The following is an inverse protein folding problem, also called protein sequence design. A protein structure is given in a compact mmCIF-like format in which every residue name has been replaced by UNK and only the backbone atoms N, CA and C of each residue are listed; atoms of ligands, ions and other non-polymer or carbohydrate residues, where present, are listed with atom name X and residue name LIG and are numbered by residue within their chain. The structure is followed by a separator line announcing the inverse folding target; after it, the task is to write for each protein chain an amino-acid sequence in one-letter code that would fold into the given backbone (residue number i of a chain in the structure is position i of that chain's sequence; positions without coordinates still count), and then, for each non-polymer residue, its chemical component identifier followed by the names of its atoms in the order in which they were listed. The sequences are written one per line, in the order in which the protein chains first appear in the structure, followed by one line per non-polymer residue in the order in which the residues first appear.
data_IF_517194259284
#
_entry.id   IF_517194259284
#
_cell.length_a   1.000
_cell.length_b   1.000
_cell.length_c   1.000
_cell.angle_alpha   90.00
_cell.angle_beta   90.00
_cell.angle_gamma   90.00
#
_symmetry.space_group_name_H-M   'P 1'
#
loop_
_entity.id
_entity.type
_entity.pdbx_description
1 polymer ?
#
# COMPACT_ATOMS: atom_id res chain seq x y z
N UNK A 1 9.23 -3.73 6.80
CA UNK A 1 7.75 -4.19 6.53
C UNK A 1 7.28 -3.75 5.41
N UNK A 2 6.22 -4.96 4.74
CA UNK A 2 5.51 -4.19 4.08
C UNK A 2 3.83 -4.89 4.46
N UNK A 3 3.17 -3.51 4.57
CA UNK A 3 2.08 -3.75 5.13
C UNK A 3 0.59 -3.26 3.61
N UNK A 4 -0.26 -5.09 4.35
CA UNK A 4 -0.80 -5.53 3.10
C UNK A 4 0.35 -6.04 1.95
N UNK A 5 0.92 -6.94 2.05
CA UNK A 5 2.03 -8.05 1.14
C UNK A 5 0.97 -8.76 -0.18
N UNK A 6 -0.05 -8.71 0.52
CA UNK A 6 -1.09 -9.62 -0.75
C UNK A 6 -0.25 -10.97 -1.07
N UNK A 7 -0.02 -10.97 -2.13
CA UNK A 7 0.49 -12.51 -2.69
C UNK A 7 1.91 -12.30 -2.98
N UNK A 8 2.71 -11.34 -2.28
CA UNK A 8 4.22 -11.15 -2.04
C UNK A 8 4.39 -10.58 -3.58
N UNK A 9 3.68 -10.02 -4.62
CA UNK A 9 4.09 -9.76 -5.71
C UNK A 9 5.58 -8.35 -5.39
N UNK A 10 5.37 -7.31 -4.60
CA UNK A 10 6.34 -6.49 -4.35
C UNK A 10 7.52 -6.91 -3.58
N UNK A 11 6.96 -7.77 -2.49
CA UNK A 11 7.95 -8.75 -1.66
C UNK A 11 9.39 -9.13 -2.29
N UNK A 12 8.50 -10.01 -3.09
CA UNK A 12 10.09 -10.79 -4.05
C UNK A 12 10.83 -10.08 -4.55
N UNK A 13 10.55 -8.95 -5.16
CA UNK A 13 11.59 -8.06 -5.86
C UNK A 13 12.66 -7.01 -4.66
N UNK A 14 12.01 -7.63 -2.87
CA UNK A 14 12.65 -6.65 -2.18
C UNK A 14 14.13 -7.50 -2.06
N UNK A 15 15.48 -6.91 -1.97
CA UNK A 15 16.67 -7.31 -1.82
C UNK A 15 17.49 -6.85 -0.87
N UNK A 16 18.30 -7.62 -0.04
CA UNK A 16 19.32 -7.05 1.09
C UNK A 16 18.85 -6.53 2.38
N UNK A 17 18.04 -7.04 2.48
CA UNK A 17 16.96 -6.61 4.15
C UNK A 17 16.22 -7.76 4.61
N UNK A 18 16.06 -7.34 6.04
CA UNK A 18 15.20 -8.13 7.05
C UNK A 18 13.90 -7.68 6.73
N UNK A 19 13.49 -8.84 5.89
CA UNK A 19 11.84 -8.16 5.51
C UNK A 19 11.09 -9.16 6.18
N UNK A 20 9.75 -8.31 6.36
CA UNK A 20 8.43 -9.00 7.02
C UNK A 20 7.43 -8.49 6.11
N UNK A 21 6.57 -9.46 5.88
CA UNK A 21 5.38 -9.04 5.25
C UNK A 21 4.05 -9.36 6.61
N UNK A 22 3.54 -8.54 5.65
CA UNK A 22 1.78 -8.38 6.89
C UNK A 22 0.61 -8.38 6.19
N UNK A 23 -0.16 -9.20 6.40
CA UNK A 23 -1.53 -8.80 5.82
C UNK A 23 -2.56 -9.41 6.50
N UNK A 24 -4.07 -9.45 6.01
CA UNK A 24 -4.99 -9.96 6.95
C UNK A 24 -5.12 -11.01 6.33
N UNK A 25 -4.97 -11.63 5.16
CA UNK A 25 -5.89 -13.06 4.59
C UNK A 25 -4.72 -14.07 4.73
N UNK A 26 -4.97 -15.10 5.41
CA UNK A 26 -3.88 -16.31 5.49
C UNK A 26 -3.47 -16.71 4.32
N UNK A 27 -4.67 -17.10 2.96
CA UNK A 27 -4.94 -16.90 1.75
C UNK A 27 -3.64 -16.46 0.78
N UNK A 28 -3.31 -15.13 1.39
CA UNK A 28 -2.33 -14.13 0.85
C UNK A 28 -1.18 -14.20 0.90
N UNK A 29 -1.01 -14.43 2.45
CA UNK A 29 0.29 -15.04 3.14
C UNK A 29 1.15 -16.52 2.76
N UNK A 30 0.16 -17.58 2.37
CA UNK A 30 0.42 -18.33 1.80
C UNK A 30 1.12 -18.49 0.32
N UNK A 31 0.45 -17.98 -0.43
CA UNK A 31 1.33 -17.38 -1.91
C UNK A 31 2.08 -16.46 -1.73
N UNK A 32 2.20 -15.83 -0.85
CA UNK A 32 3.49 -14.45 -0.57
C UNK A 32 4.90 -15.31 0.06
N UNK A 33 4.69 -15.88 0.57
CA UNK A 33 5.43 -17.35 1.37
C UNK A 33 6.36 -18.02 0.40
N UNK A 34 5.29 -18.77 -0.61
CA UNK A 34 5.82 -19.43 -1.36
C UNK A 34 6.93 -18.72 -2.71
N UNK A 35 6.58 -17.25 -3.13
CA UNK A 35 6.88 -16.45 -4.16
C UNK A 35 8.19 -15.78 -3.31
N UNK A 36 8.35 -15.37 -2.29
CA UNK A 36 9.43 -14.42 -1.46
C UNK A 36 10.23 -15.72 -1.23
N UNK A 37 9.97 -16.68 -0.83
CA UNK A 37 11.33 -17.62 -0.57
C UNK A 37 11.76 -18.36 -1.36
N UNK A 38 11.07 -18.45 -2.39
CA UNK A 38 11.93 -18.94 -3.87
C UNK A 38 12.54 -17.60 -3.96
N UNK A 39 12.34 -16.47 -4.20
CA UNK A 39 13.04 -15.58 -4.74
C UNK A 39 14.06 -15.05 -3.99
N UNK A 40 14.24 -15.32 -2.42
CA UNK A 40 15.55 -14.59 -1.33
C UNK A 40 16.24 -16.31 -1.24
N UNK A 41 15.46 -16.87 -1.36
CA UNK A 41 16.71 -18.51 -1.84
C UNK A 41 17.38 -18.83 -3.13
N UNK A 42 16.99 -18.14 -4.07
CA UNK A 42 17.43 -18.08 -5.24
C UNK A 42 18.83 -17.04 -5.02
N UNK A 43 18.66 -15.71 -4.04
CA UNK A 43 19.78 -14.70 -3.56
C UNK A 43 20.72 -15.32 -2.65
N UNK A 44 20.37 -16.21 -1.86
CA UNK A 44 21.06 -16.52 -0.89
C UNK A 44 20.58 -15.63 0.40
N UNK A 45 19.62 -14.93 0.20
CA UNK A 45 19.00 -14.43 0.99
C UNK A 45 18.10 -15.05 2.52
N UNK A 46 18.35 -14.41 3.96
CA UNK A 46 17.15 -15.03 5.29
C UNK A 46 15.79 -15.05 4.98
N UNK A 47 15.67 -15.74 5.56
CA UNK A 47 13.99 -16.01 4.58
C UNK A 47 13.70 -14.57 5.36
N UNK A 48 12.04 -14.51 5.09
CA UNK A 48 11.37 -13.83 5.62
C UNK A 48 10.07 -13.83 6.58
N UNK A 49 9.75 -12.85 7.16
CA UNK A 49 8.89 -13.10 8.39
C UNK A 49 7.45 -12.90 7.54
N UNK A 50 6.28 -13.83 8.13
CA UNK A 50 4.94 -13.12 7.73
C UNK A 50 4.34 -13.33 9.23
N UNK A 51 3.42 -12.18 9.02
CA UNK A 51 2.22 -12.06 10.23
C UNK A 51 1.13 -11.49 9.46
N UNK A 52 0.17 -12.17 10.17
CA UNK A 52 -1.09 -12.38 9.98
C UNK A 52 -1.85 -11.09 11.02
N UNK A 53 -2.03 -9.98 10.07
CA UNK A 53 -2.67 -8.56 10.97
C UNK A 53 -2.96 -8.21 9.96
N UNK A 54 -4.09 -7.17 10.39
CA UNK A 54 -4.59 -5.61 10.06
C UNK A 54 -3.78 -4.58 10.11
N UNK A 55 -3.95 -3.41 9.29
CA UNK A 55 -2.95 -2.39 9.65
C UNK A 55 -3.02 -1.75 10.67
N UNK A 56 -4.04 -1.31 10.99
CA UNK A 56 -4.76 -0.75 12.45
C UNK A 56 -4.53 -1.53 13.85
N UNK A 57 -3.98 -3.01 13.74
CA UNK A 57 -3.35 -3.72 14.49
C UNK A 57 -2.38 -4.29 14.18
N UNK A 58 -1.03 -3.81 14.56
CA UNK A 58 0.23 -4.48 14.03
C UNK A 58 0.51 -5.02 15.34
N UNK A 59 0.90 -6.35 15.51
CA UNK A 59 1.30 -7.01 16.99
C UNK A 59 2.95 -7.06 16.68
N UNK A 60 3.42 -6.29 16.53
CA UNK A 60 5.13 -5.58 16.29
C UNK A 60 5.76 -4.69 17.25
N UNK A 61 6.79 -4.82 17.62
CA UNK A 61 7.31 -4.24 18.86
C UNK A 61 7.13 -2.50 18.23
N UNK A 62 6.91 -1.50 19.06
CA UNK A 62 7.19 -0.58 18.72
C UNK A 62 8.87 -0.07 18.25
N UNK A 63 9.38 1.20 17.23
CA UNK A 63 10.93 1.57 16.86
C UNK A 63 11.52 -0.04 16.41
N UNK A 64 11.18 -0.52 15.37
CA UNK A 64 11.27 -1.88 14.92
C UNK A 64 11.63 -1.53 13.37
N UNK A 65 11.56 -1.00 12.62
CA UNK A 65 11.40 -0.51 11.47
C UNK A 65 11.76 0.03 10.68
N UNK A 66 13.31 0.34 10.03
CA UNK A 66 13.90 1.37 9.13
C UNK A 66 12.70 1.57 7.76
N UNK A 67 12.34 0.95 7.76
CA UNK A 67 11.34 1.15 6.17
C UNK A 67 10.30 0.22 6.33
N UNK A 68 8.56 1.46 5.80
CA UNK A 68 7.81 0.74 5.91
C UNK A 68 7.10 0.74 4.53
N UNK A 69 6.54 -0.08 3.64
CA UNK A 69 5.71 0.09 2.37
C UNK A 69 4.43 -0.33 2.56
N UNK A 70 3.35 0.38 1.65
CA UNK A 70 2.58 0.24 1.64
C UNK A 70 2.12 0.39 0.06
N UNK A 71 2.03 -0.70 -0.67
CA UNK A 71 1.47 -1.02 -2.11
C UNK A 71 0.31 -1.63 -2.24
N UNK A 72 -0.89 -0.77 -3.00
CA UNK A 72 -1.68 -0.60 -3.21
C UNK A 72 -3.00 -1.30 -2.47
N UNK A 73 -2.52 -1.11 -0.71
CA UNK A 73 -2.92 -1.99 0.28
C UNK A 73 -3.73 -0.76 1.01
N UNK A 74 -3.01 0.44 0.62
CA UNK A 74 -3.70 1.74 1.95
C UNK A 74 -5.25 2.30 1.39
N UNK A 75 -5.83 1.94 0.61
CA UNK A 75 -6.95 2.09 0.34
C UNK A 75 -8.17 1.03 0.82
N UNK A 76 -7.76 0.47 1.15
CA UNK A 76 -8.30 -1.16 1.98
C UNK A 76 -8.25 -0.84 3.62
N UNK A 77 -7.73 0.40 3.80
CA UNK A 77 -7.69 0.23 5.68
C UNK A 77 -9.08 0.49 6.27
N UNK A 78 -9.24 0.21 6.82
CA UNK A 78 -10.94 0.91 7.35
C UNK A 78 -10.71 1.74 8.74
N UNK A 79 -10.03 1.81 9.14
CA UNK A 79 -9.32 3.54 9.33
C UNK A 79 -8.18 3.61 9.17
N UNK A 80 -8.00 4.75 8.29
CA UNK A 80 -6.60 4.98 7.36
C UNK A 80 -5.63 6.06 8.80
N UNK A 81 -6.49 6.33 9.54
CA UNK A 81 -5.76 7.01 10.65
C UNK A 81 -5.05 6.39 11.44
N UNK A 82 -5.71 5.20 12.13
CA UNK A 82 -5.11 4.23 13.30
C UNK A 82 -4.23 3.72 11.81
N UNK A 83 -4.09 2.82 11.02
CA UNK A 83 -3.32 2.39 10.06
C UNK A 83 -2.21 3.32 10.38
N UNK A 84 -2.19 4.40 9.86
CA UNK A 84 -0.96 5.83 10.09
C UNK A 84 -0.54 5.53 11.46
N UNK A 85 -1.12 5.47 12.57
CA UNK A 85 -0.73 5.59 13.55
C UNK A 85 0.18 4.70 14.02
N UNK A 86 -0.05 3.43 13.93
CA UNK A 86 0.24 2.64 14.20
C UNK A 86 1.51 1.85 13.03
N UNK A 87 1.42 2.10 11.84
CA UNK A 87 2.59 2.04 10.89
C UNK A 87 3.95 3.02 11.61
N UNK A 88 3.30 4.10 12.38
CA UNK A 88 4.41 5.46 12.51
C UNK A 88 5.41 4.48 14.02
N UNK A 89 4.20 3.77 15.30
CA UNK A 89 4.42 3.26 15.73
C UNK A 89 5.80 2.36 16.06
N UNK A 90 5.80 1.42 14.87
CA UNK A 90 6.53 0.22 14.65
C UNK A 90 7.31 1.15 13.64
N UNK A 91 7.74 1.85 13.22
CA UNK A 91 8.85 2.89 12.52
C UNK A 91 9.99 2.90 13.47
N UNK A 92 11.06 2.85 13.53
CA UNK A 92 12.08 3.28 14.17
C UNK A 92 12.16 5.08 14.11
N UNK A 93 12.53 6.04 14.78
CA UNK A 93 13.32 7.36 15.11
C UNK A 93 14.14 7.53 13.63
N UNK A 94 13.51 8.60 12.87
CA UNK A 94 14.28 8.81 11.06
C UNK A 94 13.79 7.40 10.15
N UNK A 95 13.02 6.71 10.81
CA UNK A 95 12.31 5.47 9.72
C UNK A 95 11.87 6.45 8.84
N UNK A 96 10.88 5.67 7.31
CA UNK A 96 10.40 6.31 6.33
C UNK A 96 9.23 5.25 6.22
N UNK A 97 8.20 5.72 5.88
CA UNK A 97 6.54 5.67 5.15
C UNK A 97 6.91 5.88 3.84
N UNK A 98 6.33 4.52 2.95
CA UNK A 98 6.21 4.91 1.31
C UNK A 98 4.79 4.33 1.32
N UNK A 99 3.86 4.67 0.33
CA UNK A 99 2.70 4.23 0.51
C UNK A 99 2.50 4.75 -1.39
N UNK A 100 2.40 3.79 -2.14
CA UNK A 100 1.78 4.00 -3.33
C UNK A 100 0.18 3.21 -3.35
N UNK A 101 -0.44 3.73 -3.99
CA UNK A 101 -2.08 3.57 -3.95
C UNK A 101 -2.50 4.63 -5.44
N UNK A 102 -3.95 4.00 -4.73
CA UNK A 102 -4.87 5.08 -5.97
C UNK A 102 -4.52 6.62 -5.67
N UNK A 103 -4.73 7.83 -6.49
CA UNK A 103 -4.32 9.02 -6.34
C UNK A 103 -5.40 10.50 -6.99
N UNK A 104 -5.85 11.34 -6.15
CA UNK A 104 -6.42 12.12 -6.70
C UNK A 104 -5.74 13.37 -6.18
N UNK A 105 -5.37 14.11 -7.11
CA UNK A 105 -4.46 15.41 -7.47
C UNK A 105 -5.83 16.48 -6.53
N UNK A 106 -7.00 16.82 -7.10
CA UNK A 106 -8.24 17.32 -6.51
C UNK A 106 -9.68 16.70 -6.91
N UNK A 107 -10.69 17.21 -6.90
CA UNK A 107 -11.86 16.99 -6.80
C UNK A 107 -12.09 16.45 -7.99
N UNK A 108 -12.05 17.53 -8.99
CA UNK A 108 -12.25 17.53 -10.67
C UNK A 108 -11.35 15.95 -11.21
N UNK A 109 -10.26 15.72 -10.69
CA UNK A 109 -9.25 15.07 -11.38
C UNK A 109 -9.98 13.40 -10.88
N UNK A 110 -10.33 13.89 -9.50
CA UNK A 110 -10.98 12.54 -9.13
C UNK A 110 -12.19 12.11 -9.96
N UNK A 111 -13.02 12.86 -10.27
CA UNK A 111 -14.22 12.72 -11.13
C UNK A 111 -14.42 12.20 -12.11
N UNK A 112 -12.99 12.84 -13.14
CA UNK A 112 -12.23 12.64 -14.34
C UNK A 112 -12.02 10.82 -13.82
N UNK A 113 -11.47 10.74 -13.35
CA UNK A 113 -10.49 9.35 -13.14
C UNK A 113 -11.68 8.33 -12.39
N UNK A 114 -12.74 8.63 -11.81
CA UNK A 114 -14.58 7.82 -11.76
C UNK A 114 -14.71 7.53 -12.83
N UNK A 115 -15.39 8.69 -13.88
CA UNK A 115 -15.54 8.37 -14.87
C UNK A 115 -14.36 7.33 -15.73
N UNK A 116 -13.61 7.60 -15.93
CA UNK A 116 -12.52 6.84 -16.61
C UNK A 116 -12.53 5.25 -16.01
N UNK A 117 -12.35 5.07 -14.78
CA UNK A 117 -13.13 3.59 -13.52
C UNK A 117 -14.05 3.16 -14.32
N UNK A 118 -15.17 4.11 -14.13
CA UNK A 118 -16.41 2.59 -14.56
C UNK A 118 -16.98 2.56 -15.84
N UNK A 119 -16.29 3.44 -16.85
CA UNK A 119 -16.51 3.32 -18.20
C UNK A 119 -15.28 2.55 -18.76
N UNK A 120 -14.03 3.06 -19.63
CA UNK A 120 -12.63 2.79 -19.82
C UNK A 120 -12.36 1.57 -19.34
N UNK A 121 -12.17 1.03 -18.37
CA UNK A 121 -11.70 0.42 -17.34
C UNK A 121 -12.62 -1.21 -17.51
N UNK A 122 -13.95 -0.79 -17.32
CA UNK A 122 -14.91 -1.64 -17.48
C UNK A 122 -15.32 -1.84 -18.87
N UNK A 123 -14.80 -1.39 -19.76
CA UNK A 123 -15.24 -2.04 -21.22
C UNK A 123 -13.89 -2.26 -21.73
N UNK A 124 -12.26 -2.11 -21.41
CA UNK A 124 -10.97 -2.88 -21.76
C UNK A 124 -11.47 -4.30 -21.01
N UNK A 125 -11.56 -4.16 -19.43
CA UNK A 125 -11.77 -5.72 -19.04
C UNK A 125 -12.14 -6.87 -19.43
N UNK A 126 -13.72 -6.38 -19.73
CA UNK A 126 -14.54 -6.84 -20.28
C UNK A 126 -14.14 -8.00 -21.80
N UNK A 127 -13.25 -6.68 -22.31
CA UNK A 127 -13.32 -6.75 -23.24
C UNK A 127 -11.44 -8.18 -23.20
N UNK A 128 -10.76 -7.83 -22.54
CA UNK A 128 -10.01 -8.91 -22.14
C UNK A 128 -10.14 -9.89 -21.60
N UNK A 129 -10.93 -9.93 -20.64
CA UNK A 129 -11.31 -11.02 -19.97
C UNK A 129 -12.46 -11.91 -20.31
N UNK A 130 -13.28 -11.09 -21.51
CA UNK A 130 -14.33 -12.25 -21.88
C UNK A 130 -15.41 -12.48 -20.87
N UNK A 131 -15.64 -12.06 -19.51
CA UNK A 131 -16.52 -12.14 -18.66
C UNK A 131 -17.19 -10.64 -18.43
N UNK A 132 -18.42 -11.12 -17.96
CA UNK A 132 -19.23 -9.99 -17.22
C UNK A 132 -19.02 -9.29 -15.76
N UNK A 133 -18.45 -10.43 -15.38
CA UNK A 133 -18.04 -10.47 -13.81
C UNK A 133 -16.41 -10.41 -13.66
N UNK A 134 -15.76 -9.60 -13.12
CA UNK A 134 -13.93 -9.63 -13.53
C UNK A 134 -13.76 -8.95 -11.72
N UNK A 135 -12.32 -9.18 -11.73
CA UNK A 135 -11.68 -8.59 -10.52
C UNK A 135 -12.15 -6.81 -10.37
N UNK A 136 -11.48 -6.43 -11.52
CA UNK A 136 -11.83 -4.53 -11.48
C UNK A 136 -12.86 -4.39 -11.13
N UNK A 137 -14.21 -5.12 -11.03
CA UNK A 137 -15.82 -4.38 -11.29
C UNK A 137 -15.86 -3.52 -9.92
N UNK A 138 -14.93 -3.69 -8.68
CA UNK A 138 -15.18 -2.94 -7.87
C UNK A 138 -14.31 -1.79 -7.57
N UNK A 139 -13.04 -1.06 -8.33
CA UNK A 139 -12.36 -0.81 -8.31
C UNK A 139 -12.91 1.25 -8.56
N UNK A 140 -13.75 1.27 -9.46
CA UNK A 140 -14.35 2.62 -9.41
C UNK A 140 -15.44 2.63 -8.10
N UNK A 141 -15.65 1.63 -7.58
CA UNK A 141 -16.37 2.16 -5.70
C UNK A 141 -14.67 2.41 -4.79
N UNK A 142 -14.37 0.85 -4.97
CA UNK A 142 -13.36 1.86 -4.16
C UNK A 142 -12.41 3.27 -4.63
N UNK A 143 -12.28 3.35 -5.57
CA UNK A 143 -11.81 4.86 -5.79
C UNK A 143 -12.84 5.98 -5.13
N UNK A 144 -13.48 6.20 -6.02
CA UNK A 144 -14.79 7.19 -5.64
C UNK A 144 -14.58 7.83 -3.89
N UNK A 145 -14.55 6.14 -2.98
CA UNK A 145 -14.42 6.62 -1.53
C UNK A 145 -13.01 7.36 -1.29
N UNK A 146 -11.90 6.93 -2.00
CA UNK A 146 -10.46 7.03 -1.96
C UNK A 146 -10.75 8.85 -2.01
N UNK A 147 -9.82 9.39 -0.89
CA UNK A 147 -9.78 10.88 -0.87
C UNK A 147 -8.44 11.28 -1.52
N UNK A 148 -8.27 13.08 -1.93
CA UNK A 148 -7.59 13.32 -1.95
C UNK A 148 -5.99 13.52 -1.90
N UNK A 149 -5.09 13.71 -2.66
CA UNK A 149 -3.55 13.59 -2.13
C UNK A 149 -3.31 14.92 -0.86
N UNK A 150 -4.12 16.03 -1.21
CA UNK A 150 -4.11 16.81 0.07
C UNK A 150 -4.78 16.16 1.21
N UNK A 151 -5.75 15.52 1.13
CA UNK A 151 -6.28 15.53 2.52
C UNK A 151 -4.88 14.19 3.72
N UNK A 152 -4.74 13.22 2.43
CA UNK A 152 -3.50 12.30 3.29
C UNK A 152 -2.12 12.66 3.50
N UNK A 153 -2.12 13.92 2.84
CA UNK A 153 -0.82 14.55 3.35
C UNK A 153 -0.89 15.26 4.90
N UNK A 154 -2.16 15.92 4.68
CA UNK A 154 -2.29 16.41 6.22
C UNK A 154 -2.57 16.04 7.13
N UNK A 155 -3.02 14.01 6.86
CA UNK A 155 -3.84 12.78 7.81
C UNK A 155 -1.79 12.54 8.10
N UNK A 156 -1.28 12.38 7.07
CA UNK A 156 0.16 12.29 7.95
C UNK A 156 0.97 13.36 8.72
N UNK A 157 1.24 14.42 8.40
CA UNK A 157 1.40 15.24 8.96
C UNK A 157 0.64 15.24 10.42
N UNK A 158 -0.59 15.43 10.93
CA UNK A 158 -1.10 15.02 12.20
C UNK A 158 -0.73 13.79 12.94
N UNK A 159 -0.62 13.12 12.40
CA UNK A 159 0.00 11.53 13.27
C UNK A 159 1.62 12.19 13.50
N UNK A 160 2.28 12.84 13.00
CA UNK A 160 3.75 13.68 13.18
C UNK A 160 4.59 12.74 12.19
N UNK A 161 4.21 12.76 11.11
CA UNK A 161 5.26 12.31 10.26
C UNK A 161 5.85 13.75 9.60
N UNK A 162 7.18 13.70 9.28
CA UNK A 162 7.82 14.90 8.67
C UNK A 162 8.27 14.32 7.40
N UNK A 163 8.57 15.57 6.46
CA UNK A 163 8.96 15.58 5.24
C UNK A 163 8.11 14.58 4.52
N UNK A 164 6.56 15.12 4.85
CA UNK A 164 5.70 14.38 3.81
C UNK A 164 5.51 15.23 2.25
N UNK A 165 5.87 14.53 1.75
CA UNK A 165 5.71 14.40 0.63
C UNK A 165 5.25 13.20 -0.27
N UNK A 166 3.78 14.10 -1.51
CA UNK A 166 2.86 13.37 -2.24
C UNK A 166 3.05 13.92 -3.49
N UNK A 167 2.98 12.52 -4.64
CA UNK A 167 3.22 12.96 -6.02
C UNK A 167 2.25 11.89 -7.11
N UNK A 168 1.62 12.35 -7.46
CA UNK A 168 0.96 11.82 -8.71
C UNK A 168 2.04 10.91 -9.55
N UNK A 169 1.72 9.90 -10.07
CA UNK A 169 2.32 9.15 -10.77
C UNK A 169 1.44 9.08 -12.00
N UNK A 170 2.41 9.08 -13.29
CA UNK A 170 2.66 9.35 -14.74
C UNK A 170 2.21 7.79 -14.76
N UNK A 171 2.07 7.47 -16.16
CA UNK A 171 1.25 8.44 -17.02
C UNK A 171 -0.25 8.98 -17.32
N UNK A 172 -0.94 8.32 -15.86
CA UNK A 172 -2.52 8.65 -16.46
C UNK A 172 -2.63 9.50 -14.73
N UNK A 173 -2.06 9.35 -14.20
CA UNK A 173 -2.03 10.26 -12.30
C UNK A 173 -3.68 9.64 -11.79
N UNK A 174 -3.40 8.09 -12.09
CA UNK A 174 -4.56 7.84 -10.97
C UNK A 174 -4.00 6.88 -10.10
N UNK A 175 -2.32 7.22 -10.02
CA UNK A 175 -1.84 6.32 -8.58
C UNK A 175 -1.03 7.68 -8.25
N UNK A 176 -0.62 7.66 -6.89
CA UNK A 176 -0.14 8.60 -6.22
C UNK A 176 1.45 7.96 -5.39
N UNK A 177 2.04 8.47 -5.16
CA UNK A 177 3.19 7.86 -4.10
C UNK A 177 3.26 9.20 -3.02
N UNK A 178 2.98 8.79 -1.74
CA UNK A 178 3.14 9.36 -0.44
C UNK A 178 4.30 8.85 0.26
N UNK A 179 5.39 9.82 0.75
CA UNK A 179 6.51 9.67 1.51
C UNK A 179 6.29 10.54 3.06
N UNK A 180 6.64 10.00 3.88
CA UNK A 180 7.10 10.52 5.56
C UNK A 180 8.19 9.74 5.83
N UNK A 181 8.56 11.09 6.96
CA UNK A 181 9.72 9.81 7.90
C UNK A 181 8.81 10.32 9.14
N UNK A 182 9.03 9.57 10.23
CA UNK A 182 9.30 9.52 11.72
C UNK A 182 10.63 10.52 11.84
N UNK A 183 10.40 11.29 13.10
CA UNK A 183 11.45 12.49 13.60
C UNK A 183 12.37 11.17 14.14
N UNK A 184 13.65 12.14 14.44
CA UNK A 184 15.33 11.47 14.85
C UNK A 184 14.69 11.23 17.17
N UNK A 185 13.98 11.76 17.02
CA UNK A 185 13.71 12.08 18.65
C UNK A 185 12.28 11.80 19.34
#
# INVERSE_FOLDING_TARGET
LEVGCGPGSFAEDIENVDLTCLDPSPEMLKVAKVRVEHARKSRGETPATYVQAIAEEIPLPDNTFDRVFCLFSFRDFQDKRKGLEEIYRVLKPGGMLVICDAGKANWLHGLAGRIWMSTVVQLMARYVTRKKDHPWKGLAKTYSHYGTNGYYRKMMREVGYQNVKGRLLLPFGMASRFKGSKPND
#
